data_IF_528021797432
#
_entry.id   IF_528021797432
#
_cell.length_a   1.000
_cell.length_b   1.000
_cell.length_c   1.000
_cell.angle_alpha   90.00
_cell.angle_beta   90.00
_cell.angle_gamma   90.00
#
_symmetry.space_group_name_H-M   'P 1'
#
loop_
_entity.id
_entity.type
_entity.pdbx_description
1 polymer ?
#
# COMPACT_ATOMS: atom_id res chain seq x y z
N UNK A 1 0.65 13.01 -3.12
CA UNK A 1 0.94 14.45 -2.24
C UNK A 1 0.54 14.35 -1.05
N UNK A 2 0.33 15.03 -0.54
CA UNK A 2 -0.61 15.48 0.69
C UNK A 2 -1.12 16.45 -0.10
N UNK A 3 -2.41 16.36 0.42
CA UNK A 3 -3.39 17.80 0.40
C UNK A 3 -4.03 18.45 1.39
N UNK A 4 -4.63 19.67 1.34
CA UNK A 4 -5.49 20.20 2.43
C UNK A 4 -6.47 19.41 2.92
N UNK A 5 -6.21 19.18 4.52
CA UNK A 5 -6.86 18.93 5.22
C UNK A 5 -8.41 19.46 5.31
N UNK A 6 -9.65 19.15 4.50
CA UNK A 6 -10.86 20.45 4.99
C UNK A 6 -11.78 20.40 6.26
N UNK A 7 -11.16 18.98 6.82
CA UNK A 7 -12.24 19.46 7.90
C UNK A 7 -11.23 20.31 9.23
N UNK A 8 -10.14 20.83 9.03
CA UNK A 8 -9.20 21.70 9.63
C UNK A 8 -9.03 21.01 11.14
N UNK A 9 -9.03 19.59 11.19
CA UNK A 9 -8.78 18.66 12.62
C UNK A 9 -7.22 18.19 12.65
N UNK A 10 -6.55 18.78 14.00
CA UNK A 10 -5.25 17.62 13.96
C UNK A 10 -5.13 16.31 13.95
N UNK A 11 -4.64 15.51 13.49
CA UNK A 11 -5.03 14.42 13.49
C UNK A 11 -5.24 13.90 12.02
N UNK A 12 -5.84 14.47 11.50
CA UNK A 12 -6.69 13.98 9.94
C UNK A 12 -5.87 14.35 8.77
N UNK A 13 -5.13 13.65 7.91
CA UNK A 13 -4.36 13.77 6.95
C UNK A 13 -4.48 13.58 5.56
N UNK A 14 -4.38 13.74 4.15
CA UNK A 14 -4.95 13.64 3.55
C UNK A 14 -4.26 13.28 1.78
N UNK A 15 -4.16 12.66 1.11
CA UNK A 15 -2.96 12.39 0.43
C UNK A 15 -3.93 12.05 -1.07
N UNK A 16 -3.59 12.89 -2.30
CA UNK A 16 -4.43 13.07 -3.57
C UNK A 16 -3.04 11.49 -3.88
N UNK A 17 -4.14 10.95 -4.67
CA UNK A 17 -3.99 9.60 -5.18
C UNK A 17 -4.03 9.59 -6.95
N UNK A 18 -3.86 8.80 -7.58
CA UNK A 18 -4.34 9.13 -9.41
C UNK A 18 -6.04 9.58 -9.42
N UNK A 19 -6.23 9.94 -10.61
CA UNK A 19 -7.93 10.40 -11.11
C UNK A 19 -8.49 10.99 -10.00
N UNK A 20 -8.26 11.77 -9.44
CA UNK A 20 -9.03 12.97 -7.86
C UNK A 20 -9.70 11.92 -7.29
N UNK A 21 -8.80 10.92 -7.05
CA UNK A 21 -8.97 9.95 -5.69
C UNK A 21 -8.46 10.76 -4.52
N UNK A 22 -8.20 10.47 -2.77
CA UNK A 22 -8.19 10.77 -2.13
C UNK A 22 -7.62 9.51 -0.99
N UNK A 23 -6.43 9.56 0.00
CA UNK A 23 -6.46 8.95 0.84
C UNK A 23 -6.33 9.58 2.30
N UNK A 24 -7.37 9.11 3.07
CA UNK A 24 -7.59 9.92 4.50
C UNK A 24 -6.88 8.82 5.48
N UNK A 25 -6.34 9.59 6.38
CA UNK A 25 -5.56 8.94 7.29
C UNK A 25 -6.40 9.59 8.38
N UNK A 26 -6.69 9.05 9.45
CA UNK A 26 -7.77 9.37 10.63
C UNK A 26 -6.93 8.85 11.71
N UNK A 27 -6.04 9.36 12.52
CA UNK A 27 -5.63 9.27 13.90
C UNK A 27 -6.31 9.53 14.83
N UNK A 28 -7.53 10.69 15.04
CA UNK A 28 -8.27 10.63 16.17
C UNK A 28 -8.70 9.60 17.01
N UNK A 29 -9.43 8.91 16.27
CA UNK A 29 -9.74 7.66 16.64
C UNK A 29 -8.80 6.26 17.49
N UNK A 30 -8.95 6.40 18.76
CA UNK A 30 -7.51 5.80 20.02
C UNK A 30 -8.51 4.25 19.90
N UNK A 31 -9.55 3.42 18.94
CA UNK A 31 -9.98 2.19 19.34
C UNK A 31 -9.04 1.26 19.07
N UNK A 32 -8.87 -0.24 20.11
CA UNK A 32 -8.49 -0.94 19.69
C UNK A 32 -8.77 -2.02 18.53
N UNK A 33 -7.94 -2.27 17.74
CA UNK A 33 -8.63 -2.76 16.18
C UNK A 33 -7.09 -4.19 15.85
N UNK A 34 -7.85 -4.73 15.82
CA UNK A 34 -6.76 -6.10 15.06
C UNK A 34 -6.12 -6.03 13.62
N UNK A 35 -4.99 -5.29 13.70
CA UNK A 35 -4.87 -5.59 11.56
C UNK A 35 -4.52 -7.27 11.59
N UNK A 36 -4.62 -7.63 10.65
CA UNK A 36 -4.93 -8.67 9.60
C UNK A 36 -4.35 -8.60 8.21
N UNK A 37 -3.36 -9.04 7.68
CA UNK A 37 -3.17 -9.23 5.89
C UNK A 37 -4.45 -9.46 5.30
N UNK A 38 -5.85 -9.44 5.41
CA UNK A 38 -6.80 -9.33 4.98
C UNK A 38 -7.27 -8.02 4.64
N UNK A 39 -7.21 -7.39 5.76
CA UNK A 39 -7.06 -6.12 5.56
C UNK A 39 -6.60 -5.29 5.22
N UNK A 40 -6.14 -4.84 3.82
CA UNK A 40 -5.14 -4.23 2.99
C UNK A 40 -5.71 -3.07 2.12
N UNK A 41 -4.81 -2.29 1.99
CA UNK A 41 -5.23 -1.19 0.64
C UNK A 41 -4.35 -1.81 -0.32
N UNK A 42 -4.74 -2.19 -1.76
CA UNK A 42 -4.55 -2.38 -3.01
C UNK A 42 -3.98 -1.08 -3.99
N UNK A 43 -3.11 -1.22 -4.35
CA UNK A 43 -2.56 0.12 -5.43
C UNK A 43 -1.67 -0.86 -6.55
N UNK A 44 -2.10 -0.48 -7.67
CA UNK A 44 -2.06 -0.95 -8.72
C UNK A 44 -1.00 -0.05 -9.55
N UNK A 45 -0.09 0.25 -10.09
CA UNK A 45 1.39 0.83 -10.19
C UNK A 45 2.12 0.34 -11.89
N UNK A 46 2.22 1.74 -12.66
CA UNK A 46 3.30 0.96 -13.79
C UNK A 46 4.11 0.73 -13.45
N UNK A 47 5.18 0.74 -12.48
CA UNK A 47 6.45 1.24 -12.21
C UNK A 47 6.60 -0.14 -11.19
N UNK A 48 6.46 -1.21 -11.10
CA UNK A 48 6.39 -2.27 -10.05
C UNK A 48 7.65 -2.94 -9.65
N UNK A 49 8.75 -3.43 -10.63
CA UNK A 49 9.97 -3.74 -10.62
C UNK A 49 11.17 -2.64 -9.80
N UNK A 50 10.61 -1.51 -9.89
CA UNK A 50 11.64 -0.02 -9.80
C UNK A 50 10.96 0.12 -8.15
N UNK A 51 9.82 0.15 -7.96
CA UNK A 51 8.83 -0.20 -6.87
C UNK A 51 10.09 -0.97 -5.88
N UNK A 52 9.73 -2.39 -6.13
CA UNK A 52 10.22 -3.30 -5.31
C UNK A 52 11.49 -3.30 -4.97
N UNK A 53 12.70 -2.98 -6.09
CA UNK A 53 13.88 -2.37 -5.81
C UNK A 53 13.93 -1.21 -5.16
N UNK A 54 13.05 -0.09 -4.86
CA UNK A 54 13.22 0.65 -3.85
C UNK A 54 12.71 0.27 -2.61
N UNK A 55 11.58 -0.77 -1.97
CA UNK A 55 11.42 -1.07 -1.21
C UNK A 55 12.91 -2.11 -0.04
N UNK A 56 13.55 -2.27 -1.19
CA UNK A 56 15.05 -3.57 -1.32
C UNK A 56 15.90 -2.47 -0.72
N UNK A 57 16.32 -1.42 -1.58
CA UNK A 57 17.31 -0.08 -1.36
C UNK A 57 16.91 0.41 0.57
N UNK A 58 15.54 0.63 0.98
CA UNK A 58 15.18 1.39 1.59
C UNK A 58 14.72 0.09 3.05
N UNK A 59 15.37 -0.96 2.68
CA UNK A 59 15.51 -2.40 3.55
C UNK A 59 13.79 -2.26 4.30
N UNK A 60 13.05 -2.03 3.41
CA UNK A 60 11.09 -2.32 4.09
C UNK A 60 11.30 -3.64 3.74
N UNK A 61 10.77 -4.30 4.30
CA UNK A 61 10.63 -5.55 4.70
C UNK A 61 9.34 -5.84 3.50
N UNK A 62 9.29 -6.85 2.46
CA UNK A 62 8.12 -7.09 1.98
C UNK A 62 7.85 -8.78 1.96
N UNK A 63 6.64 -9.24 1.68
CA UNK A 63 6.42 -10.63 1.06
C UNK A 63 4.96 -10.96 -0.06
N UNK A 64 5.55 -12.04 0.21
CA UNK A 64 4.03 -12.76 -0.51
C UNK A 64 2.42 -12.84 0.02
N UNK A 65 1.80 -13.28 -0.47
CA UNK A 65 0.36 -13.51 0.48
C UNK A 65 0.50 -14.63 1.61
N UNK A 66 0.89 -15.50 1.25
CA UNK A 66 1.69 -16.64 2.60
C UNK A 66 2.81 -16.22 3.76
N UNK A 67 3.02 -15.61 3.51
CA UNK A 67 4.26 -14.56 4.31
C UNK A 67 5.86 -14.58 3.58
N UNK A 68 6.37 -15.19 2.84
CA UNK A 68 7.63 -15.41 1.99
C UNK A 68 8.20 -14.22 2.50
N UNK A 69 9.19 -13.90 2.99
CA UNK A 69 10.03 -12.61 3.01
C UNK A 69 10.23 -12.30 1.69
N UNK A 70 10.70 -11.15 1.16
CA UNK A 70 11.69 -11.05 -0.12
C UNK A 70 10.55 -11.59 -1.19
N UNK A 71 9.73 -12.19 -1.35
CA UNK A 71 8.80 -12.46 -2.24
C UNK A 71 7.73 -12.02 -3.59
N UNK A 72 8.14 -12.08 -4.57
CA UNK A 72 7.35 -11.13 -5.43
C UNK A 72 6.04 -13.00 -5.85
N UNK A 73 4.66 -12.25 -5.98
CA UNK A 73 4.11 -13.84 -6.32
C UNK A 73 3.58 -13.11 -7.64
N UNK A 74 3.52 -14.79 -8.60
CA UNK A 74 3.09 -14.41 -9.97
C UNK A 74 1.72 -14.95 -10.10
N UNK A 75 0.58 -14.39 -10.10
CA UNK A 75 -0.71 -14.37 -10.27
C UNK A 75 -0.63 -15.51 -11.62
N UNK A 76 -1.67 -16.54 -11.79
CA UNK A 76 -2.08 -17.05 -13.33
C UNK A 76 -2.33 -16.13 -15.00
N UNK A 77 -2.78 -15.09 -14.31
CA UNK A 77 -3.05 -13.96 -14.97
C UNK A 77 -2.01 -13.08 -15.29
N UNK A 78 -0.62 -13.66 -14.76
CA UNK A 78 0.98 -12.69 -14.98
C UNK A 78 0.60 -11.39 -13.88
N UNK A 79 -0.24 -11.19 -13.40
CA UNK A 79 -0.29 -9.93 -12.19
C UNK A 79 1.02 -10.43 -11.52
N UNK A 80 2.33 -9.20 -11.16
CA UNK A 80 3.24 -9.19 -10.15
C UNK A 80 2.55 -8.81 -9.25
N UNK A 81 2.59 -9.04 -7.79
CA UNK A 81 2.01 -8.52 -6.88
C UNK A 81 3.34 -8.83 -5.08
N UNK A 82 2.93 -7.96 -4.23
CA UNK A 82 3.62 -8.05 -3.39
C UNK A 82 2.85 -7.23 -2.26
N UNK A 83 3.03 -7.89 -0.55
CA UNK A 83 2.76 -7.17 0.28
C UNK A 83 3.46 -6.83 1.47
N UNK A 84 3.31 -5.25 1.72
CA UNK A 84 4.26 -4.78 2.38
C UNK A 84 3.38 -3.68 3.91
N UNK A 85 4.29 -3.20 4.84
CA UNK A 85 3.69 -2.92 5.82
C UNK A 85 3.71 -1.07 5.99
N UNK A 86 2.83 -0.12 6.50
CA UNK A 86 2.84 1.33 6.72
C UNK A 86 3.85 1.35 7.98
N UNK A 87 4.25 2.38 8.58
CA UNK A 87 4.94 2.69 9.85
C UNK A 87 3.42 1.93 10.99
N UNK A 88 2.22 2.29 10.44
CA UNK A 88 1.55 2.01 12.21
C UNK A 88 0.99 0.48 11.65
N UNK A 89 1.48 -0.13 10.61
CA UNK A 89 0.97 -1.70 10.21
C UNK A 89 0.07 -2.45 9.33
N UNK A 90 -0.59 -1.35 9.04
CA UNK A 90 -1.93 -1.67 7.70
C UNK A 90 -0.96 -2.12 6.52
N UNK A 91 -1.81 -3.36 6.30
CA UNK A 91 -0.90 -3.79 4.77
C UNK A 91 -1.37 -3.44 3.70
N UNK A 92 -0.64 -2.41 3.03
CA UNK A 92 -0.63 -2.38 1.57
C UNK A 92 0.03 -3.67 0.35
N UNK A 93 -1.24 -4.08 -0.83
CA UNK A 93 -1.10 -4.55 -1.70
C UNK A 93 -0.01 -3.49 -2.91
N UNK A 94 1.06 -3.77 -3.59
CA UNK A 94 1.62 -3.08 -4.67
C UNK A 94 1.48 -4.83 -5.27
N UNK A 95 0.62 -3.91 -6.59
CA UNK A 95 0.51 -5.17 -7.93
C UNK A 95 0.76 -4.10 -9.09
N UNK A 96 1.47 -5.02 -10.43
CA UNK A 96 1.52 -4.04 -11.58
C UNK A 96 0.33 -3.86 -11.91
N UNK A 97 0.46 -2.89 -13.17
CA UNK A 97 -0.70 -2.80 -13.97
C UNK A 97 -1.01 -3.79 -14.73
N UNK A 98 -2.10 -4.47 -15.48
CA UNK A 98 -2.11 -5.22 -16.33
C UNK A 98 -2.01 -4.66 -17.85
N UNK A 99 -0.70 -4.87 -18.59
CA UNK A 99 -0.61 -4.58 -19.84
C UNK A 99 -1.26 -4.69 -21.16
N UNK A 100 -2.83 -5.37 -20.93
CA UNK A 100 -3.07 -6.52 -21.53
C UNK A 100 -4.84 -5.26 -21.42
N UNK A 101 -5.15 -4.03 -21.08
CA UNK A 101 -6.08 -3.33 -21.18
C UNK A 101 -5.61 -1.94 -21.16
#
# INVERSE_FOLDING_TARGET
>A
PEIVNRTKMEGIRWFALADGKELHLISIIKKKFKLNKAIHMGLSINRFDEFVKRLSTLKIPYSDWPGKANTVNIRTDGIKQIYFQDPDGYWIEINNIDAAK
#
